data_IF_054685675341
#
_entry.id   IF_054685675341
#
_cell.length_a   1.000
_cell.length_b   1.000
_cell.length_c   1.000
_cell.angle_alpha   90.00
_cell.angle_beta   90.00
_cell.angle_gamma   90.00
#
_symmetry.space_group_name_H-M   'P 1'
#
loop_
_entity.id
_entity.type
_entity.pdbx_description
1 polymer ?
#
# COMPACT_ATOMS: atom_id res chain seq x y z
N UNK A 1 -59.29 6.71 8.23
CA UNK A 1 -58.26 5.83 7.95
C UNK A 1 -58.80 4.30 7.37
N UNK A 2 -58.90 3.58 6.67
CA UNK A 2 -59.23 2.02 6.27
C UNK A 2 -58.36 1.23 7.50
N UNK A 3 -58.75 0.10 7.86
CA UNK A 3 -57.64 -0.50 8.93
C UNK A 3 -57.17 -1.87 7.62
N UNK A 4 -57.47 -2.13 6.60
CA UNK A 4 -57.38 -3.18 5.53
C UNK A 4 -57.92 -2.65 4.34
N UNK A 5 -57.32 -3.21 2.96
CA UNK A 5 -57.54 -2.94 1.92
C UNK A 5 -57.21 -3.85 0.46
N UNK A 6 -58.09 -4.77 -0.06
CA UNK A 6 -57.60 -5.84 -1.00
C UNK A 6 -56.65 -5.35 -2.24
N UNK A 7 -55.54 -5.85 -2.80
CA UNK A 7 -55.28 -5.36 -4.23
C UNK A 7 -56.60 -5.26 -5.05
N UNK A 8 -55.31 -6.06 -6.63
CA UNK A 8 -56.14 -5.72 -8.07
C UNK A 8 -57.30 -7.37 -8.16
N UNK A 9 -58.10 -6.57 -8.24
CA UNK A 9 -59.32 -7.43 -8.81
C UNK A 9 -60.14 -6.69 -9.79
N UNK A 10 -60.59 -7.27 -10.68
CA UNK A 10 -61.20 -7.06 -11.65
C UNK A 10 -62.49 -5.90 -11.41
N UNK A 11 -62.70 -4.98 -11.88
CA UNK A 11 -63.86 -3.65 -11.50
C UNK A 11 -65.09 -4.48 -12.25
N UNK A 12 -66.49 -3.78 -11.00
CA UNK A 12 -67.74 -4.25 -11.98
C UNK A 12 -68.48 -2.96 -11.12
N UNK A 13 -69.15 -2.69 -12.34
CA UNK A 13 -69.78 -1.20 -12.54
C UNK A 13 -68.74 0.04 -11.84
N UNK A 14 -67.40 -0.07 -12.40
CA UNK A 14 -66.59 1.24 -12.28
C UNK A 14 -65.82 1.32 -10.89
N UNK A 15 -66.68 0.55 -9.44
CA UNK A 15 -66.30 0.63 -8.22
C UNK A 15 -64.94 0.47 -7.90
N UNK A 16 -64.04 0.06 -8.71
CA UNK A 16 -62.59 0.15 -8.77
C UNK A 16 -62.21 0.80 -9.46
N UNK A 17 -61.54 1.89 -8.87
CA UNK A 17 -60.12 2.91 -9.58
C UNK A 17 -59.23 2.93 -9.33
N UNK A 18 -57.81 2.65 -9.40
CA UNK A 18 -56.70 2.42 -8.79
C UNK A 18 -55.94 3.70 -9.23
N UNK A 19 -55.65 4.39 -8.40
CA UNK A 19 -54.43 5.92 -8.25
C UNK A 19 -53.05 5.47 -8.47
N UNK A 20 -52.00 5.96 -8.60
CA UNK A 20 -50.87 6.27 -8.85
C UNK A 20 -50.56 5.68 -7.72
N UNK A 21 -50.60 5.87 -6.74
CA UNK A 21 -49.77 5.58 -5.04
C UNK A 21 -50.61 4.06 -4.87
N UNK A 22 -51.94 3.78 -5.61
CA UNK A 22 -51.96 2.12 -5.39
C UNK A 22 -50.74 1.45 -6.19
N UNK A 23 -50.20 1.85 -7.36
CA UNK A 23 -49.09 1.36 -7.82
C UNK A 23 -47.87 1.09 -7.28
N UNK A 24 -47.55 2.57 -6.92
CA UNK A 24 -46.36 2.81 -6.23
C UNK A 24 -46.21 1.69 -4.89
N UNK A 25 -47.35 1.34 -4.00
CA UNK A 25 -47.72 0.81 -2.80
C UNK A 25 -47.41 -0.85 -3.28
N UNK A 26 -47.77 -0.94 -4.64
CA UNK A 26 -47.65 -2.57 -4.67
C UNK A 26 -46.76 -2.69 -4.78
N UNK A 27 -45.75 -1.75 -6.49
CA UNK A 27 -44.44 -1.85 -6.60
C UNK A 27 -43.33 -1.46 -5.76
N UNK A 28 -43.14 -0.66 -4.65
CA UNK A 28 -42.34 -0.54 -3.18
C UNK A 28 -42.70 -1.67 -2.43
N UNK A 29 -43.45 -2.71 -2.46
CA UNK A 29 -43.64 -4.19 -1.59
C UNK A 29 -42.45 -4.97 -2.26
N UNK A 30 -41.91 -4.81 -3.60
CA UNK A 30 -41.18 -5.86 -3.75
C UNK A 30 -39.63 -5.21 -5.17
N UNK A 31 -39.95 -3.81 -4.54
CA UNK A 31 -38.26 -3.10 -5.27
C UNK A 31 -38.23 -2.08 -4.69
N UNK A 32 -37.03 -2.31 -4.52
CA UNK A 32 -35.84 -1.37 -2.91
C UNK A 32 -35.93 -0.03 -3.85
N UNK A 33 -35.43 1.18 -2.52
CA UNK A 33 -35.32 2.24 -3.63
C UNK A 33 -34.22 2.28 -3.68
N UNK A 34 -33.32 2.79 -4.52
CA UNK A 34 -32.37 3.52 -5.49
C UNK A 34 -31.70 3.29 -6.93
N UNK A 35 -30.73 3.57 -6.94
CA UNK A 35 -30.43 3.12 -8.28
C UNK A 35 -30.51 2.19 -9.08
N UNK A 36 -30.88 1.87 -10.49
CA UNK A 36 -30.51 0.79 -11.22
C UNK A 36 -29.00 0.32 -11.56
N UNK A 37 -28.43 -0.61 -10.87
CA UNK A 37 -26.76 -1.08 -11.05
C UNK A 37 -26.37 -1.45 -12.92
N UNK A 38 -27.76 -1.32 -13.85
CA UNK A 38 -27.35 -1.90 -15.50
C UNK A 38 -27.95 -0.52 -16.13
N UNK A 39 -26.67 -0.04 -16.57
CA UNK A 39 -25.03 -0.02 -17.16
C UNK A 39 -24.83 0.64 -15.63
N UNK A 40 -23.32 0.35 -15.61
CA UNK A 40 -22.54 0.50 -14.27
C UNK A 40 -22.47 2.16 -13.69
N UNK A 41 -22.76 2.87 -14.82
CA UNK A 41 -22.48 4.37 -14.98
C UNK A 41 -23.64 5.23 -14.30
N UNK A 42 -25.11 4.02 -14.61
CA UNK A 42 -26.85 4.82 -14.70
C UNK A 42 -26.64 5.74 -13.40
N UNK A 43 -26.95 6.53 -13.68
CA UNK A 43 -27.33 7.71 -12.69
C UNK A 43 -26.07 8.44 -12.42
N UNK A 44 -24.54 8.00 -12.85
CA UNK A 44 -23.44 8.46 -12.07
C UNK A 44 -22.93 10.10 -12.64
N UNK A 45 -22.14 10.57 -11.41
CA UNK A 45 -22.39 12.06 -11.68
C UNK A 45 -20.57 12.06 -11.82
N UNK A 46 -20.16 12.92 -13.54
CA UNK A 46 -18.81 13.35 -13.88
C UNK A 46 -19.19 14.87 -13.85
N UNK A 47 -17.57 15.50 -13.94
CA UNK A 47 -17.05 16.29 -14.35
C UNK A 47 -17.42 16.77 -15.75
N UNK A 48 -17.52 17.97 -15.66
CA UNK A 48 -17.68 18.43 -17.24
C UNK A 48 -16.83 19.64 -16.98
N UNK A 49 -17.38 20.77 -17.33
CA UNK A 49 -16.45 22.44 -17.41
C UNK A 49 -16.84 22.84 -16.53
N UNK A 50 -16.12 24.10 -16.33
CA UNK A 50 -16.36 25.14 -15.26
C UNK A 50 -17.02 24.55 -13.90
N UNK A 51 -18.24 25.01 -13.48
CA UNK A 51 -19.23 24.52 -12.11
C UNK A 51 -20.45 23.99 -12.90
N UNK A 52 -20.00 23.13 -13.74
CA UNK A 52 -20.71 22.48 -14.56
C UNK A 52 -20.53 20.68 -13.91
N UNK A 53 -21.66 19.77 -13.65
CA UNK A 53 -21.56 18.13 -13.78
C UNK A 53 -22.51 18.11 -14.45
N UNK A 54 -22.05 16.33 -14.98
CA UNK A 54 -23.24 15.80 -15.79
C UNK A 54 -23.71 14.83 -15.28
N UNK A 55 -24.82 13.99 -14.87
CA UNK A 55 -25.25 13.33 -14.79
C UNK A 55 -25.69 12.10 -15.65
N UNK A 56 -25.24 10.83 -15.61
CA UNK A 56 -25.46 9.89 -17.01
C UNK A 56 -26.53 9.99 -17.15
N UNK A 57 -27.34 9.02 -18.34
CA UNK A 57 -28.31 8.43 -18.53
C UNK A 57 -28.38 7.20 -17.85
N UNK A 58 -30.01 7.09 -17.19
CA UNK A 58 -30.12 5.90 -16.15
C UNK A 58 -31.51 6.01 -15.61
N UNK A 59 -31.57 4.85 -14.39
CA UNK A 59 -33.12 4.66 -13.84
C UNK A 59 -32.12 4.96 -12.44
N UNK A 60 -33.72 5.28 -11.75
CA UNK A 60 -33.80 5.50 -10.32
C UNK A 60 -35.13 4.76 -10.01
N UNK A 61 -35.42 4.25 -8.78
CA UNK A 61 -36.34 3.65 -8.08
C UNK A 61 -37.07 4.53 -6.56
N UNK A 62 -37.77 4.89 -6.42
CA UNK A 62 -37.97 5.68 -5.26
C UNK A 62 -39.43 5.58 -4.57
N UNK A 63 -39.58 4.47 -3.71
CA UNK A 63 -40.98 4.10 -2.94
C UNK A 63 -42.68 3.80 -3.90
N UNK A 64 -41.57 2.85 -4.97
CA UNK A 64 -42.37 2.75 -6.32
C UNK A 64 -43.03 3.22 -7.24
N UNK A 65 -42.09 4.25 -7.30
CA UNK A 65 -41.80 5.70 -8.32
C UNK A 65 -40.61 5.20 -9.48
N UNK A 66 -41.25 5.24 -10.16
CA UNK A 66 -39.77 5.21 -11.52
C UNK A 66 -39.42 6.97 -12.00
N UNK A 67 -38.09 6.78 -12.18
CA UNK A 67 -37.88 8.02 -13.20
C UNK A 67 -36.41 7.19 -13.81
N UNK A 68 -36.87 7.98 -15.58
CA UNK A 68 -35.66 8.24 -16.22
C UNK A 68 -35.02 8.71 -16.57
N UNK A 69 -33.52 9.01 -16.70
CA UNK A 69 -32.46 10.53 -17.87
C UNK A 69 -32.21 9.39 -18.88
N UNK A 70 -32.35 9.91 -19.89
CA UNK A 70 -32.24 9.09 -21.25
C UNK A 70 -30.85 9.92 -21.67
N UNK A 71 -30.79 10.66 -21.39
CA UNK A 71 -29.61 11.41 -22.13
C UNK A 71 -27.80 12.07 -21.29
N UNK A 72 -27.14 12.68 -20.80
CA UNK A 72 -26.51 13.51 -20.61
C UNK A 72 -26.97 14.33 -19.83
N UNK A 73 -27.29 15.05 -18.60
CA UNK A 73 -28.27 15.69 -17.82
C UNK A 73 -27.19 16.58 -17.35
N UNK A 74 -26.92 18.28 -17.47
CA UNK A 74 -26.21 18.55 -17.11
C UNK A 74 -26.98 19.82 -16.22
N UNK A 75 -25.86 19.42 -14.55
CA UNK A 75 -25.99 20.66 -13.58
C UNK A 75 -24.69 21.24 -13.66
N UNK A 76 -25.84 22.76 -13.29
CA UNK A 76 -24.33 23.81 -12.95
C UNK A 76 -24.57 24.23 -11.74
N UNK A 77 -23.85 24.19 -10.87
CA UNK A 77 -23.66 24.48 -9.41
C UNK A 77 -23.53 25.66 -9.10
N UNK A 78 -24.01 26.58 -8.24
CA UNK A 78 -23.60 28.21 -7.97
C UNK A 78 -22.01 27.94 -7.94
N UNK A 79 -21.89 29.71 -7.63
CA UNK A 79 -20.25 29.93 -7.60
C UNK A 79 -19.84 29.38 -6.42
N UNK A 80 -18.16 29.26 -6.32
CA UNK A 80 -17.57 29.36 -4.92
C UNK A 80 -17.88 30.56 -3.82
N UNK A 81 -17.67 30.17 -3.23
CA UNK A 81 -17.16 31.28 -1.98
C UNK A 81 -15.94 31.55 -1.72
N UNK A 82 -15.30 33.02 -1.98
CA UNK A 82 -13.74 32.86 -2.24
C UNK A 82 -12.88 32.52 -0.94
N UNK A 83 -13.25 32.47 0.07
CA UNK A 83 -13.16 32.23 1.52
C UNK A 83 -13.42 30.60 2.11
N UNK A 84 -14.14 30.28 1.90
CA UNK A 84 -15.04 29.09 2.44
C UNK A 84 -15.24 27.61 2.01
N UNK A 85 -15.35 26.86 2.24
CA UNK A 85 -16.04 25.59 1.41
C UNK A 85 -17.17 25.09 1.59
N UNK A 86 -17.84 24.12 0.86
CA UNK A 86 -19.12 23.72 0.67
C UNK A 86 -18.69 21.82 0.46
N UNK A 87 -20.07 21.34 0.73
CA UNK A 87 -20.61 20.11 -0.40
C UNK A 87 -21.70 20.31 -0.59
N UNK A 88 -22.00 20.21 -2.03
CA UNK A 88 -22.88 20.14 -2.61
C UNK A 88 -23.22 18.88 -2.61
N UNK A 89 -24.78 18.52 -2.28
CA UNK A 89 -25.10 16.90 -2.45
C UNK A 89 -26.08 16.91 -3.88
N UNK A 90 -25.66 15.82 -4.42
CA UNK A 90 -26.49 15.89 -5.69
C UNK A 90 -28.26 14.59 -5.52
N UNK A 91 -29.00 15.08 -5.60
CA UNK A 91 -30.11 14.42 -4.68
C UNK A 91 -31.26 14.05 -6.52
N UNK A 92 -31.47 12.52 -5.93
CA UNK A 92 -33.04 12.38 -6.94
C UNK A 92 -33.83 12.57 -5.80
N UNK A 93 -34.65 13.42 -6.34
CA UNK A 93 -35.97 14.01 -4.89
C UNK A 93 -37.39 13.49 -5.80
N UNK A 94 -38.16 12.75 -4.91
CA UNK A 94 -39.38 12.44 -5.36
C UNK A 94 -40.23 13.58 -4.52
N UNK A 95 -40.63 14.26 -4.83
CA UNK A 95 -41.87 15.31 -4.63
C UNK A 95 -43.23 15.25 -4.94
N UNK A 96 -43.46 14.73 -3.69
CA UNK A 96 -45.17 14.34 -3.63
C UNK A 96 -46.29 15.45 -4.08
N UNK A 97 -45.87 16.67 -3.76
CA UNK A 97 -47.03 18.06 -3.94
C UNK A 97 -46.65 17.85 -5.68
N UNK A 98 -45.64 18.09 -6.39
CA UNK A 98 -45.56 18.13 -7.60
C UNK A 98 -45.71 16.90 -8.39
N UNK A 99 -45.72 15.68 -7.94
CA UNK A 99 -46.06 14.20 -8.56
C UNK A 99 -44.98 14.14 -9.84
N UNK A 100 -43.62 14.44 -9.43
CA UNK A 100 -42.27 13.83 -9.87
C UNK A 100 -41.50 13.89 -9.20
N UNK A 101 -40.16 12.78 -10.16
CA UNK A 101 -38.66 12.85 -9.69
C UNK A 101 -38.38 13.39 -9.97
N UNK A 102 -37.54 14.25 -10.03
CA UNK A 102 -36.24 15.39 -10.53
C UNK A 102 -34.87 15.15 -10.21
N UNK A 103 -33.36 15.46 -10.59
CA UNK A 103 -32.20 15.53 -9.92
C UNK A 103 -32.26 16.80 -9.61
N UNK A 104 -31.76 16.82 -8.26
CA UNK A 104 -31.63 18.34 -8.14
C UNK A 104 -30.62 18.66 -6.85
N UNK A 105 -30.15 19.72 -6.71
CA UNK A 105 -29.22 19.93 -5.79
C UNK A 105 -29.18 20.49 -4.66
N UNK A 106 -28.80 19.64 -3.72
CA UNK A 106 -29.04 19.99 -2.51
C UNK A 106 -27.64 20.97 -1.50
N UNK A 107 -27.74 22.42 -2.17
CA UNK A 107 -26.57 23.41 -1.99
C UNK A 107 -25.88 23.16 -0.31
N UNK A 108 -24.41 23.41 -0.28
CA UNK A 108 -23.90 22.70 0.68
C UNK A 108 -23.90 24.30 1.90
N UNK A 109 -23.55 24.32 2.76
CA UNK A 109 -23.22 25.39 4.09
C UNK A 109 -21.90 25.71 4.15
N UNK A 110 -21.63 26.85 4.11
CA UNK A 110 -20.50 27.36 3.96
C UNK A 110 -19.70 27.50 5.41
N UNK A 111 -18.40 26.81 5.27
CA UNK A 111 -17.49 26.34 6.75
C UNK A 111 -16.08 25.78 6.03
N UNK A 112 -15.33 26.30 6.71
CA UNK A 112 -13.51 25.39 6.94
C UNK A 112 -14.15 24.21 6.62
N UNK A 113 -14.41 23.57 7.41
CA UNK A 113 -14.80 21.58 7.48
C UNK A 113 -16.18 21.70 7.02
N UNK A 114 -16.75 21.76 5.88
CA UNK A 114 -17.99 21.46 5.39
C UNK A 114 -18.43 19.81 5.16
N UNK A 115 -19.74 19.97 5.65
CA UNK A 115 -20.81 18.64 5.82
C UNK A 115 -21.47 18.47 4.95
N UNK A 116 -21.75 16.96 4.12
CA UNK A 116 -22.58 17.42 3.46
C UNK A 116 -24.37 17.77 4.15
N UNK A 117 -24.97 17.93 3.29
CA UNK A 117 -26.64 18.32 4.21
C UNK A 117 -27.19 16.67 4.10
N UNK A 118 -27.95 16.60 5.10
CA UNK A 118 -28.80 15.39 5.28
C UNK A 118 -29.82 15.02 4.15
N UNK A 119 -29.92 14.33 3.64
CA UNK A 119 -31.22 13.62 2.61
C UNK A 119 -31.88 13.55 3.71
N UNK A 120 -33.69 14.70 2.91
CA UNK A 120 -34.94 14.56 3.46
C UNK A 120 -35.88 13.05 2.71
N UNK A 121 -36.80 12.60 3.91
CA UNK A 121 -37.39 11.33 4.14
C UNK A 121 -38.07 12.00 4.55
N UNK A 122 -39.30 12.29 4.69
CA UNK A 122 -40.76 12.56 5.16
C UNK A 122 -41.77 12.81 4.30
N UNK A 123 -42.92 13.18 4.86
CA UNK A 123 -44.16 12.91 4.02
C UNK A 123 -44.53 13.36 2.35
N UNK A 124 -43.05 14.72 2.69
CA UNK A 124 -43.37 15.91 1.71
C UNK A 124 -42.49 15.44 0.80
N UNK A 125 -41.60 14.91 0.63
CA UNK A 125 -40.05 14.82 0.15
C UNK A 125 -39.38 13.56 0.37
N UNK A 126 -39.38 12.63 -0.30
CA UNK A 126 -38.18 11.13 -0.27
C UNK A 126 -36.87 11.62 -1.23
N UNK A 127 -35.65 11.78 -0.69
CA UNK A 127 -34.70 11.78 -1.78
C UNK A 127 -33.36 11.11 -1.13
N UNK A 128 -32.85 10.45 -2.08
CA UNK A 128 -31.67 9.53 -2.42
C UNK A 128 -30.48 10.41 -2.90
N UNK A 129 -29.19 9.97 -2.64
CA UNK A 129 -28.26 10.73 -2.79
C UNK A 129 -27.45 10.53 -3.47
N UNK A 130 -26.98 10.90 -4.80
CA UNK A 130 -26.37 10.07 -6.02
C UNK A 130 -24.78 10.32 -5.38
N UNK A 131 -24.27 11.93 -5.38
CA UNK A 131 -22.95 12.13 -4.86
C UNK A 131 -22.87 13.40 -4.12
N UNK A 132 -21.83 13.56 -3.56
CA UNK A 132 -21.48 14.60 -2.92
C UNK A 132 -19.99 15.48 -3.32
N UNK A 133 -20.40 16.71 -3.79
CA UNK A 133 -19.35 17.07 -4.74
C UNK A 133 -18.77 18.27 -3.89
N UNK A 134 -17.57 18.37 -3.42
CA UNK A 134 -16.42 19.08 -2.79
C UNK A 134 -15.84 20.51 -3.66
N UNK A 135 -16.78 21.76 -3.35
CA UNK A 135 -16.42 22.63 -3.68
C UNK A 135 -15.65 23.69 -3.09
N UNK A 136 -14.56 23.80 -2.91
CA UNK A 136 -13.29 24.21 -2.29
C UNK A 136 -13.35 25.91 -2.72
N UNK A 137 -13.61 26.72 -1.59
CA UNK A 137 -13.13 28.27 -1.59
C UNK A 137 -11.89 28.45 -3.01
N UNK A 138 -12.63 29.38 -3.48
CA UNK A 138 -12.54 30.26 -4.88
C UNK A 138 -12.84 28.78 -6.18
N UNK A 139 -12.73 28.27 -5.87
CA UNK A 139 -13.03 27.32 -6.98
C UNK A 139 -13.75 27.92 -8.62
N UNK A 140 -13.10 27.42 -9.90
CA UNK A 140 -13.37 28.16 -10.84
C UNK A 140 -14.21 26.68 -11.80
N UNK A 141 -13.64 25.28 -11.16
CA UNK A 141 -14.29 24.44 -11.87
C UNK A 141 -14.41 23.21 -10.27
N UNK A 142 -15.29 22.03 -10.96
CA UNK A 142 -14.89 21.07 -10.41
C UNK A 142 -14.14 19.50 -10.95
N UNK A 143 -13.62 19.07 -10.38
CA UNK A 143 -12.63 18.08 -10.97
C UNK A 143 -13.37 16.53 -10.48
N UNK A 144 -13.02 15.33 -11.35
CA UNK A 144 -13.68 14.25 -10.89
C UNK A 144 -13.45 13.78 -9.34
N UNK A 145 -12.38 14.10 -9.06
CA UNK A 145 -11.64 13.54 -7.59
C UNK A 145 -12.70 14.97 -6.14
N UNK A 146 -13.28 15.24 -6.81
CA UNK A 146 -13.97 16.17 -5.75
C UNK A 146 -15.42 15.93 -5.79
N UNK A 147 -15.75 14.63 -6.27
CA UNK A 147 -16.71 13.66 -6.46
C UNK A 147 -17.08 12.51 -5.70
N UNK A 148 -17.70 12.85 -4.83
CA UNK A 148 -17.78 11.52 -4.10
C UNK A 148 -19.00 10.92 -4.55
N UNK A 149 -19.26 9.06 -5.12
CA UNK A 149 -20.18 8.51 -5.45
C UNK A 149 -20.92 8.08 -4.17
N UNK A 150 -22.04 8.13 -3.72
CA UNK A 150 -22.78 7.82 -2.86
C UNK A 150 -24.16 6.78 -3.37
N UNK A 151 -23.58 6.22 -4.60
CA UNK A 151 -25.14 5.19 -4.98
C UNK A 151 -24.98 3.85 -4.33
N UNK A 152 -23.79 3.53 -4.31
CA UNK A 152 -23.45 2.28 -3.60
C UNK A 152 -23.86 2.07 -1.49
N UNK A 153 -24.11 3.53 -1.06
CA UNK A 153 -24.18 3.81 0.20
C UNK A 153 -25.81 3.38 0.58
N UNK A 154 -26.56 2.21 1.44
CA UNK A 154 -27.83 1.94 1.33
C UNK A 154 -28.61 3.10 2.50
N UNK A 155 -27.58 3.88 3.20
CA UNK A 155 -27.85 4.36 4.05
C UNK A 155 -28.30 5.78 3.33
N UNK A 156 -28.09 6.13 2.21
CA UNK A 156 -28.24 7.51 1.35
C UNK A 156 -28.92 7.50 0.35
N UNK A 157 -28.14 6.13 -0.82
CA UNK A 157 -28.91 5.62 -2.21
C UNK A 157 -29.81 4.57 -1.94
N UNK A 158 -28.46 3.68 -1.96
CA UNK A 158 -28.67 1.94 -2.03
C UNK A 158 -29.03 1.80 -3.67
N UNK A 159 -28.64 0.37 -4.35
CA UNK A 159 -28.77 -0.17 -5.26
C UNK A 159 -30.11 -0.60 -5.29
N UNK A 160 -30.94 -0.78 -6.69
CA UNK A 160 -32.33 -1.03 -6.85
C UNK A 160 -32.54 -2.86 -6.93
N UNK A 161 -32.91 -3.09 -5.71
CA UNK A 161 -32.91 -5.04 -5.73
C UNK A 161 -34.22 -5.20 -5.69
N UNK A 162 -34.87 -6.46 -6.41
CA UNK A 162 -35.97 -7.07 -5.83
C UNK A 162 -35.91 -8.15 -5.03
N UNK A 163 -37.59 -8.42 -4.12
CA UNK A 163 -37.93 -9.38 -3.18
C UNK A 163 -37.10 -10.74 -3.64
N UNK A 164 -37.13 -10.54 -5.07
CA UNK A 164 -36.58 -12.28 -5.15
C UNK A 164 -35.21 -11.95 -5.38
N UNK A 165 -34.58 -12.24 -5.00
CA UNK A 165 -32.93 -12.67 -4.57
C UNK A 165 -32.61 -13.64 -5.81
N UNK A 166 -32.74 -13.20 -7.02
CA UNK A 166 -32.17 -13.62 -8.45
C UNK A 166 -30.86 -14.17 -8.50
N UNK A 167 -29.94 -14.89 -7.75
CA UNK A 167 -28.82 -15.41 -7.65
C UNK A 167 -28.21 -15.42 -6.45
N UNK A 168 -28.59 -16.94 -5.90
CA UNK A 168 -27.77 -16.96 -4.32
C UNK A 168 -26.47 -17.28 -5.37
N UNK A 169 -25.83 -16.15 -5.30
CA UNK A 169 -24.46 -16.22 -5.21
C UNK A 169 -23.67 -16.71 -4.73
N UNK A 170 -24.00 -16.60 -3.27
CA UNK A 170 -23.23 -17.26 -2.30
C UNK A 170 -22.47 -18.10 -2.30
N UNK A 171 -22.86 -19.53 -3.20
CA UNK A 171 -22.51 -20.41 -3.44
C UNK A 171 -20.94 -20.45 -4.56
N UNK A 172 -21.12 -19.24 -5.51
CA UNK A 172 -20.37 -18.83 -6.30
C UNK A 172 -19.28 -17.63 -5.35
N UNK A 173 -19.50 -17.15 -5.09
CA UNK A 173 -18.86 -16.40 -4.05
C UNK A 173 -17.97 -17.08 -2.98
N UNK A 174 -18.14 -18.08 -2.66
CA UNK A 174 -18.06 -19.28 -1.57
C UNK A 174 -16.43 -20.04 -2.57
N UNK A 175 -17.24 -20.40 -3.30
CA UNK A 175 -16.20 -20.78 -4.33
C UNK A 175 -14.92 -20.36 -4.91
N UNK A 176 -15.43 -18.89 -5.27
CA UNK A 176 -13.91 -17.70 -5.23
C UNK A 176 -13.11 -17.44 -4.41
N UNK A 177 -13.91 -16.99 -3.07
CA UNK A 177 -12.84 -16.89 -2.22
C UNK A 177 -11.88 -18.15 -1.57
N UNK A 178 -12.85 -19.54 -1.74
CA UNK A 178 -12.10 -20.96 -1.37
C UNK A 178 -10.63 -21.16 -2.58
N UNK A 179 -10.82 -20.41 -3.84
CA UNK A 179 -9.95 -20.66 -4.49
C UNK A 179 -9.21 -19.61 -4.87
N UNK A 180 -9.67 -18.28 -4.49
CA UNK A 180 -8.28 -17.32 -3.54
C UNK A 180 -7.68 -17.53 -2.72
N UNK A 181 -7.82 -18.00 -1.47
CA UNK A 181 -6.94 -18.32 -0.60
C UNK A 181 -6.27 -20.08 -0.65
N UNK A 182 -6.78 -21.24 -1.59
CA UNK A 182 -5.64 -21.91 -2.09
C UNK A 182 -4.58 -21.12 -2.79
N UNK A 183 -5.33 -20.53 -4.21
CA UNK A 183 -4.26 -19.53 -4.42
C UNK A 183 -3.42 -19.11 -4.03
N UNK A 184 -3.26 -18.06 -3.46
CA UNK A 184 -2.35 -17.56 -2.70
C UNK A 184 -1.81 -18.29 -1.80
N UNK A 185 -2.27 -19.39 -0.79
CA UNK A 185 -1.61 -20.04 -0.21
C UNK A 185 -0.59 -21.38 -1.25
N UNK A 186 -1.05 -21.60 -2.25
CA UNK A 186 0.04 -22.46 -2.87
C UNK A 186 0.94 -21.13 -3.66
N UNK A 187 1.16 -20.31 -3.93
CA UNK A 187 1.89 -19.31 -4.43
C UNK A 187 2.47 -18.74 -3.17
N UNK A 188 2.40 -18.74 -1.82
CA UNK A 188 2.91 -18.80 -0.76
C UNK A 188 4.54 -19.72 -0.65
N UNK A 189 3.80 -20.86 -0.56
CA UNK A 189 4.21 -21.99 -0.67
C UNK A 189 5.51 -22.17 -1.64
N UNK A 190 5.80 -21.97 -2.96
CA UNK A 190 5.64 -22.31 -4.23
C UNK A 190 7.15 -21.36 -4.18
N UNK A 191 6.87 -20.18 -3.32
CA UNK A 191 7.58 -19.03 -3.11
C UNK A 191 8.52 -19.60 -1.93
N UNK A 192 7.99 -19.56 -1.16
CA UNK A 192 8.58 -20.23 0.14
C UNK A 192 9.63 -21.36 0.32
N UNK A 193 9.39 -22.42 -0.58
CA UNK A 193 10.28 -23.31 -1.35
C UNK A 193 11.56 -23.04 -2.00
N UNK A 194 11.09 -22.26 -3.29
CA UNK A 194 12.08 -21.68 -4.15
C UNK A 194 12.87 -21.14 -3.57
N UNK A 195 12.61 -20.02 -2.40
CA UNK A 195 13.32 -19.19 -1.94
C UNK A 195 14.46 -20.00 -0.46
N UNK A 196 14.30 -21.36 -0.01
CA UNK A 196 14.60 -22.29 0.63
C UNK A 196 15.80 -22.59 -0.16
N UNK A 197 15.17 -23.37 -1.15
CA UNK A 197 16.32 -24.06 -2.04
C UNK A 197 17.23 -22.86 -3.00
N UNK A 198 17.47 -21.45 -2.71
CA UNK A 198 18.27 -20.68 -3.16
C UNK A 198 19.08 -20.64 -1.76
N UNK A 199 18.91 -20.31 -0.88
CA UNK A 199 19.53 -20.72 0.24
C UNK A 199 20.01 -21.93 0.58
N UNK A 200 19.69 -23.19 0.47
CA UNK A 200 20.42 -24.03 0.48
C UNK A 200 21.55 -24.25 -0.49
N UNK A 201 21.82 -23.88 -1.90
CA UNK A 201 22.52 -23.49 -2.77
C UNK A 201 23.65 -22.64 -2.17
N UNK A 202 23.35 -21.39 -1.60
CA UNK A 202 24.41 -21.02 -0.91
C UNK A 202 24.82 -21.51 0.06
N UNK A 203 24.45 -22.01 1.08
CA UNK A 203 24.23 -22.76 2.41
C UNK A 203 25.54 -23.72 2.69
N UNK A 204 25.44 -24.26 1.72
CA UNK A 204 25.86 -26.12 1.26
C UNK A 204 27.76 -26.04 0.59
N UNK A 205 27.24 -26.43 -0.54
CA UNK A 205 28.29 -26.24 -1.46
C UNK A 205 29.24 -24.97 -1.69
N UNK A 206 28.81 -23.82 -1.88
CA UNK A 206 29.58 -23.06 -2.55
C UNK A 206 30.72 -21.89 -0.72
N UNK A 207 29.67 -22.50 -0.06
CA UNK A 207 30.15 -21.50 1.79
C UNK A 207 31.07 -22.39 1.72
N UNK A 208 31.23 -23.70 1.46
CA UNK A 208 32.26 -25.04 2.01
C UNK A 208 33.48 -24.41 0.82
N UNK A 209 33.43 -24.34 0.28
CA UNK A 209 34.17 -24.24 -0.90
C UNK A 209 34.92 -23.21 -1.06
N UNK A 210 34.65 -22.11 -0.92
CA UNK A 210 35.34 -20.91 -0.15
C UNK A 210 35.37 -20.83 0.82
N UNK A 211 35.35 -21.21 2.07
CA UNK A 211 36.02 -21.39 2.93
C UNK A 211 37.09 -22.25 3.14
N UNK A 212 37.29 -23.93 2.16
CA UNK A 212 38.59 -24.30 2.33
C UNK A 212 39.42 -23.69 1.09
N UNK A 213 39.14 -22.81 0.38
CA UNK A 213 40.01 -22.14 -0.54
C UNK A 213 40.44 -20.88 0.33
N UNK A 214 40.41 -19.81 1.35
CA UNK A 214 40.32 -19.37 2.17
C UNK A 214 41.31 -19.80 3.14
N UNK A 215 41.17 -20.89 3.79
CA UNK A 215 41.75 -21.56 4.56
C UNK A 215 43.14 -21.94 3.92
N UNK A 216 43.58 -22.82 2.73
CA UNK A 216 43.95 -23.00 1.82
C UNK A 216 44.81 -22.03 1.53
N UNK A 217 44.16 -20.39 1.24
CA UNK A 217 45.40 -18.67 0.87
C UNK A 217 45.89 -18.98 2.20
N UNK A 218 45.27 -18.79 3.11
CA UNK A 218 45.83 -18.71 4.77
C UNK A 218 46.98 -19.15 4.61
N UNK A 219 46.82 -20.34 4.89
CA UNK A 219 48.39 -21.26 5.18
C UNK A 219 49.23 -21.08 4.30
N UNK A 220 49.26 -20.82 3.07
CA UNK A 220 50.33 -20.88 2.08
C UNK A 220 50.61 -19.42 2.21
N UNK A 221 49.96 -18.31 2.81
CA UNK A 221 50.34 -16.49 3.86
C UNK A 221 51.74 -17.31 4.90
N UNK A 222 50.88 -18.27 5.30
CA UNK A 222 52.10 -18.34 7.16
C UNK A 222 52.85 -19.23 6.33
N UNK A 223 52.90 -20.41 5.15
CA UNK A 223 54.37 -20.30 5.35
C UNK A 223 55.19 -19.10 4.38
N UNK A 224 54.91 -18.42 3.55
CA UNK A 224 55.52 -17.59 3.00
C UNK A 224 55.76 -16.60 4.24
N UNK A 225 55.51 -16.26 4.70
CA UNK A 225 55.76 -15.48 5.93
C UNK A 225 57.43 -15.77 7.12
N UNK A 226 57.00 -17.28 7.67
CA UNK A 226 58.29 -18.00 8.12
C UNK A 226 59.32 -18.12 7.11
N UNK A 227 59.64 -18.15 6.08
CA UNK A 227 60.14 -18.53 4.78
C UNK A 227 60.64 -17.16 4.49
N UNK A 228 60.06 -15.96 4.45
CA UNK A 228 60.40 -14.72 4.64
C UNK A 228 61.50 -14.46 5.75
N UNK A 229 61.40 -14.45 7.08
CA UNK A 229 62.13 -14.59 8.64
C UNK A 229 63.50 -15.33 7.85
N UNK A 230 63.11 -16.72 7.34
CA UNK A 230 64.66 -17.39 7.73
C UNK A 230 64.88 -17.01 6.46
N UNK A 231 64.53 -15.99 5.00
CA UNK A 231 65.58 -15.54 4.09
C UNK A 231 65.93 -14.22 4.92
N UNK A 232 65.25 -13.57 5.79
CA UNK A 232 65.94 -11.96 6.06
C UNK A 232 66.89 -12.65 7.02
N UNK A 233 67.18 -13.45 7.56
CA UNK A 233 67.93 -14.26 8.53
C UNK A 233 69.35 -14.76 7.90
N UNK A 234 69.54 -15.25 7.04
CA UNK A 234 70.37 -15.60 5.76
C UNK A 234 70.99 -14.81 5.43
N UNK A 235 70.33 -13.52 4.84
CA UNK A 235 70.62 -12.32 4.29
C UNK A 235 71.26 -11.11 5.46
N UNK A 236 71.35 -11.45 6.99
CA UNK A 236 71.51 -10.80 7.63
C UNK A 236 73.01 -11.83 7.96
N UNK A 237 72.98 -12.75 7.99
CA UNK A 237 74.39 -13.94 7.92
C UNK A 237 75.36 -13.46 6.92
N UNK A 238 74.96 -13.20 5.82
CA UNK A 238 75.33 -12.80 4.54
C UNK A 238 75.92 -11.63 4.55
N UNK A 239 75.35 -10.91 4.80
CA UNK A 239 75.69 -9.48 5.18
C UNK A 239 76.56 -9.13 6.20
N UNK A 240 76.66 -9.85 7.50
CA UNK A 240 77.57 -9.86 8.38
C UNK A 240 79.14 -10.57 8.05
N UNK A 241 78.74 -11.98 7.26
CA UNK A 241 80.21 -12.10 5.99
C UNK A 241 81.09 -11.55 5.54
N UNK A 242 79.95 -10.56 4.35
CA UNK A 242 80.47 -9.56 3.70
C UNK A 242 81.49 -8.76 3.90
N UNK A 243 80.26 -8.16 5.50
CA UNK A 243 81.18 -6.71 6.40
C UNK A 243 82.67 -6.92 6.73
N UNK A 244 82.55 -8.62 6.97
CA UNK A 244 83.49 -9.46 7.48
C UNK A 244 85.14 -9.50 6.60
N UNK A 245 84.55 -9.34 5.62
CA UNK A 245 85.63 -10.07 4.14
C UNK A 245 86.33 -8.53 3.63
N UNK A 246 84.70 -7.75 3.99
CA UNK A 246 85.63 -5.84 3.15
C UNK A 246 86.60 -5.63 3.52
N UNK A 247 87.67 -6.08 4.91
CA UNK A 247 88.43 -5.42 5.49
C UNK A 247 87.92 -4.24 6.62
N UNK A 248 87.25 -4.73 7.52
CA UNK A 248 87.02 -4.12 9.08
C UNK A 248 88.26 -4.83 9.95
N UNK A 249 89.59 -3.76 10.34
CA UNK A 249 90.46 -4.17 10.41
C UNK A 249 90.21 -4.61 12.19
N UNK A 250 90.48 -5.56 12.68
CA UNK A 250 90.64 -6.07 14.21
C UNK A 250 91.78 -6.10 14.79
N UNK A 251 92.07 -5.10 14.66
CA UNK A 251 93.56 -4.83 15.50
C UNK A 251 93.48 -4.38 17.08
N UNK A 252 93.62 -5.49 17.80
CA UNK A 252 94.00 -5.03 19.08
C UNK A 252 93.37 -6.52 19.58
N UNK A 253 92.65 -7.20 19.93
CA UNK A 253 92.09 -8.39 20.02
C UNK A 253 93.08 -9.51 21.16
N UNK A 254 93.21 -9.63 21.95
CA UNK A 254 93.91 -10.36 22.66
C UNK A 254 93.71 -11.42 23.72
N UNK A 255 92.02 -11.29 23.57
CA UNK A 255 91.17 -12.41 24.08
C UNK A 255 90.23 -13.54 23.10
N UNK A 256 89.63 -14.71 23.27
CA UNK A 256 88.17 -15.06 22.83
C UNK A 256 87.38 -14.21 22.87
N UNK A 257 86.94 -14.40 21.02
CA UNK A 257 85.73 -13.91 20.86
C UNK A 257 84.34 -14.77 20.95
N UNK A 258 83.37 -14.66 21.80
CA UNK A 258 82.37 -15.17 21.48
C UNK A 258 81.39 -14.61 21.08
N UNK A 259 80.31 -15.43 19.88
CA UNK A 259 79.50 -14.42 19.33
C UNK A 259 77.90 -15.63 19.70
N UNK A 260 77.40 -15.16 20.66
CA UNK A 260 75.89 -15.74 20.92
C UNK A 260 75.36 -14.77 19.77
N UNK A 261 73.99 -14.96 19.42
CA UNK A 261 72.88 -14.19 19.12
C UNK A 261 71.83 -14.59 19.88
N UNK A 262 71.30 -13.60 21.32
CA UNK A 262 70.55 -13.89 21.72
C UNK A 262 69.22 -13.23 21.23
N UNK A 263 68.22 -14.23 21.01
CA UNK A 263 66.93 -13.48 20.47
C UNK A 263 66.26 -12.53 21.49
N UNK A 264 66.01 -12.84 22.61
CA UNK A 264 65.74 -11.69 23.93
C UNK A 264 66.73 -12.38 25.26
N UNK A 265 67.07 -10.95 25.98
CA UNK A 265 67.75 -10.92 27.05
C UNK A 265 67.64 -11.25 28.53
N UNK A 266 66.47 -12.11 28.49
CA UNK A 266 65.96 -12.21 29.28
C UNK A 266 66.34 -13.41 30.38
N UNK A 267 67.49 -14.29 29.41
CA UNK A 267 67.76 -15.50 30.15
C UNK A 267 69.83 -15.07 30.52
N UNK A 268 69.73 -14.20 30.21
CA UNK A 268 71.29 -13.13 30.65
C UNK A 268 71.54 -12.69 31.94
N UNK A 269 72.24 -13.15 32.41
CA UNK A 269 72.56 -12.73 33.99
C UNK A 269 73.80 -12.21 33.99
N UNK A 270 73.89 -11.02 34.03
CA UNK A 270 75.22 -10.54 33.68
C UNK A 270 75.99 -10.11 35.71
N UNK A 271 77.38 -11.01 35.25
CA UNK A 271 78.01 -10.76 36.64
C UNK A 271 79.36 -9.72 36.59
N UNK A 272 79.15 -8.66 35.44
CA UNK A 272 79.78 -7.29 36.18
C UNK A 272 79.47 -6.51 34.61
N UNK A 273 78.74 -5.40 34.68
CA UNK A 273 78.71 -4.61 33.46
C UNK A 273 77.40 -3.87 33.82
N UNK A 274 76.71 -3.00 32.90
CA UNK A 274 75.50 -1.98 32.89
C UNK A 274 75.04 -2.21 31.59
N UNK A 275 73.40 -2.91 31.79
CA UNK A 275 72.66 -2.89 30.63
C UNK A 275 71.74 -1.84 30.56
N UNK A 276 72.15 -1.37 29.14
CA UNK A 276 70.97 0.09 28.90
C UNK A 276 69.88 -0.21 27.97
N UNK A 277 68.81 -0.52 28.67
CA UNK A 277 67.34 -0.67 28.08
C UNK A 277 67.14 0.18 26.91
N UNK A 278 67.14 1.54 26.68
CA UNK A 278 66.64 2.46 26.16
C UNK A 278 67.14 2.25 24.84
N UNK A 279 69.03 1.92 24.81
CA UNK A 279 69.29 2.09 23.81
C UNK A 279 69.69 0.61 23.14
N UNK A 280 69.11 -0.55 23.91
CA UNK A 280 69.51 -2.23 23.75
C UNK A 280 70.87 -2.24 23.84
N UNK A 281 71.36 -1.83 24.72
CA UNK A 281 73.29 -2.16 24.40
C UNK A 281 73.77 -2.43 25.87
N UNK A 282 74.67 -3.25 26.04
CA UNK A 282 74.95 -3.80 26.90
C UNK A 282 77.17 -3.43 27.06
N UNK A 283 77.29 -2.85 28.11
CA UNK A 283 78.53 -1.86 28.40
C UNK A 283 79.09 -3.18 29.80
N UNK A 284 80.21 -3.61 29.50
CA UNK A 284 80.72 -4.55 29.64
C UNK A 284 81.87 -3.71 30.26
#
# INVERSE_FOLDING_TARGET
MMATRSGFFNSVNRDRVYDASNFAEYFGSFISNGVFPNPSNSLQIYEKSNMTITVKPGKGWINGYFFVNDSDYDLTLATADGVLNRIDRIVLRLDNAKRQILIDVKKGVFASNPVAQNVQRDADMYEIALADVYVKAGATSISQINITDTRLSDALCGIVHGLIQQADMTTIFNQYLAWYQQFTNEKRLEFDDWFQSIKDQLSGDIVGNIMLLIEGLDGRVGTLEEQIVDTNSNLIDVAIELEMLKASSLTGVNANIMIETFQNLNDVELVNGIYDSTNKRLYI
#
